data_IF_402443472258
#
_entry.id   IF_402443472258
#
_cell.length_a   1.000
_cell.length_b   1.000
_cell.length_c   1.000
_cell.angle_alpha   90.00
_cell.angle_beta   90.00
_cell.angle_gamma   90.00
#
_symmetry.space_group_name_H-M   'P 1'
#
loop_
_entity.id
_entity.type
_entity.pdbx_description
1 polymer ?
#
# COMPACT_ATOMS: atom_id res chain seq x y z
N UNK A 1 4.88 -16.85 10.23
CA UNK A 1 4.08 -16.11 11.16
C UNK A 1 4.62 -16.99 12.86
N UNK A 2 4.87 -16.45 13.85
CA UNK A 2 5.14 -16.96 14.97
C UNK A 2 3.87 -17.44 15.80
N UNK A 3 3.98 -18.63 16.60
CA UNK A 3 3.27 -19.35 17.32
C UNK A 3 3.62 -19.46 18.42
N UNK A 4 3.20 -18.24 19.52
CA UNK A 4 3.78 -17.74 20.88
C UNK A 4 3.58 -18.84 21.59
N UNK A 5 2.37 -19.79 22.02
CA UNK A 5 2.07 -20.84 22.36
C UNK A 5 2.81 -22.01 22.00
N UNK A 6 3.06 -22.11 20.89
CA UNK A 6 4.31 -23.20 20.69
C UNK A 6 5.57 -22.69 20.22
N UNK A 7 5.66 -21.41 20.75
CA UNK A 7 7.49 -20.95 20.52
C UNK A 7 7.62 -21.56 18.89
N UNK A 8 6.98 -21.59 18.14
CA UNK A 8 7.45 -21.94 16.46
C UNK A 8 6.95 -21.33 15.36
N UNK A 9 7.63 -20.96 14.36
CA UNK A 9 7.22 -20.18 13.33
C UNK A 9 6.53 -21.04 12.05
N UNK A 10 5.81 -20.83 11.54
CA UNK A 10 4.98 -21.82 10.37
C UNK A 10 6.03 -21.69 9.48
N UNK A 11 6.50 -23.13 9.05
CA UNK A 11 7.24 -23.63 7.70
C UNK A 11 6.34 -23.31 6.64
N UNK A 12 6.17 -22.57 6.02
CA UNK A 12 5.81 -21.79 4.26
C UNK A 12 5.97 -23.16 3.87
N UNK A 13 7.34 -23.37 3.23
CA UNK A 13 7.80 -24.49 2.35
C UNK A 13 6.96 -25.85 2.82
N UNK A 14 7.33 -26.03 4.19
CA UNK A 14 6.28 -27.47 4.07
C UNK A 14 5.12 -27.59 4.06
N UNK A 15 4.17 -26.20 4.33
CA UNK A 15 2.60 -26.06 4.46
C UNK A 15 2.16 -26.33 2.55
N UNK A 16 3.00 -25.44 1.95
CA UNK A 16 3.12 -25.59 0.55
C UNK A 16 3.54 -26.66 -0.24
N UNK A 17 4.42 -27.66 -0.20
CA UNK A 17 4.61 -28.92 -0.03
C UNK A 17 3.69 -30.15 -0.12
N UNK A 18 2.79 -29.57 1.19
CA UNK A 18 1.97 -30.73 1.82
C UNK A 18 -0.04 -30.41 1.47
N UNK A 19 0.67 -29.49 -0.05
CA UNK A 19 -1.03 -29.17 -0.37
C UNK A 19 -1.09 -30.19 -1.25
N UNK A 20 -2.89 -30.18 -1.54
CA UNK A 20 -3.53 -31.28 -2.48
C UNK A 20 -3.43 -30.65 -3.77
N UNK A 21 -3.37 -31.50 -4.61
CA UNK A 21 -3.10 -31.13 -5.95
C UNK A 21 -4.31 -30.32 -7.20
N UNK A 22 -3.88 -29.17 -7.03
CA UNK A 22 -5.16 -28.41 -7.69
C UNK A 22 -5.43 -27.47 -7.19
N UNK A 23 -5.46 -27.33 -5.79
CA UNK A 23 -6.01 -26.19 -4.86
C UNK A 23 -5.72 -24.81 -5.14
N UNK A 24 -6.02 -24.05 -4.15
CA UNK A 24 -6.10 -23.20 -4.68
C UNK A 24 -5.16 -22.46 -2.99
N UNK A 25 -4.43 -21.08 -3.04
CA UNK A 25 -3.96 -20.55 -1.78
C UNK A 25 -4.40 -19.19 -1.59
N UNK A 26 -5.17 -19.06 -0.33
CA UNK A 26 -5.48 -17.62 0.14
C UNK A 26 -4.62 -17.12 1.15
N UNK A 27 -3.68 -16.02 1.26
CA UNK A 27 -3.11 -15.19 2.41
C UNK A 27 -3.56 -14.07 2.69
N UNK A 28 -3.94 -13.53 4.09
CA UNK A 28 -4.28 -12.04 4.25
C UNK A 28 -3.34 -12.04 5.44
N UNK A 29 -2.20 -11.44 5.26
CA UNK A 29 -1.14 -11.27 6.12
C UNK A 29 0.28 -10.37 5.88
N UNK A 30 0.98 -9.60 6.63
CA UNK A 30 1.64 -8.46 6.48
C UNK A 30 2.66 -8.71 5.20
N UNK A 31 3.13 -7.78 4.83
CA UNK A 31 3.63 -7.66 3.32
C UNK A 31 5.19 -8.30 3.71
N UNK A 32 6.01 -9.15 4.44
CA UNK A 32 6.66 -9.95 4.60
C UNK A 32 6.77 -10.97 4.69
N UNK A 33 5.37 -11.41 5.41
CA UNK A 33 4.84 -13.31 5.50
C UNK A 33 4.79 -13.21 3.76
N UNK A 34 3.72 -12.49 3.27
CA UNK A 34 3.72 -12.47 1.47
C UNK A 34 5.10 -12.66 0.87
N UNK A 35 6.05 -11.77 1.18
CA UNK A 35 7.34 -11.96 0.30
C UNK A 35 7.96 -13.07 0.49
N UNK A 36 7.67 -13.83 1.38
CA UNK A 36 8.27 -15.34 1.90
C UNK A 36 7.56 -16.06 1.04
N UNK A 37 6.01 -16.13 1.09
CA UNK A 37 5.02 -16.99 0.06
C UNK A 37 5.95 -16.91 -0.97
N UNK A 38 5.92 -15.91 -1.55
CA UNK A 38 6.51 -15.43 -3.07
C UNK A 38 7.43 -16.52 -3.50
N UNK A 39 8.36 -15.95 -2.48
CA UNK A 39 9.73 -16.65 -2.92
C UNK A 39 9.73 -18.34 -2.49
N UNK A 40 9.13 -18.27 -1.57
CA UNK A 40 8.70 -20.29 -1.61
C UNK A 40 8.03 -20.94 -2.43
N UNK A 41 6.78 -20.20 -3.02
CA UNK A 41 6.34 -20.83 -4.47
C UNK A 41 7.23 -20.55 -5.75
N UNK A 42 7.69 -19.74 -6.20
CA UNK A 42 8.89 -19.61 -7.13
C UNK A 42 9.81 -20.58 -7.01
N UNK A 43 10.18 -21.30 -5.68
CA UNK A 43 11.39 -22.12 -5.15
C UNK A 43 10.29 -23.19 -5.56
N UNK A 44 9.12 -23.79 -5.73
CA UNK A 44 8.54 -24.60 -5.46
C UNK A 44 7.60 -24.81 -6.72
N UNK A 45 8.01 -23.80 -8.07
CA UNK A 45 7.61 -23.97 -9.25
C UNK A 45 5.84 -24.27 -9.05
N UNK A 46 5.51 -23.51 -8.14
CA UNK A 46 3.82 -23.52 -8.06
C UNK A 46 3.68 -22.27 -8.48
N UNK A 47 2.39 -22.45 -9.81
CA UNK A 47 1.86 -21.56 -10.73
C UNK A 47 1.28 -20.36 -9.86
N UNK A 48 1.75 -18.90 -10.19
CA UNK A 48 1.56 -18.02 -9.17
C UNK A 48 -0.56 -18.03 -9.60
N UNK A 49 -0.94 -18.29 -10.72
CA UNK A 49 -2.45 -18.30 -10.98
C UNK A 49 -3.17 -18.92 -10.27
N UNK A 50 -2.45 -20.02 -8.74
CA UNK A 50 -3.12 -20.79 -7.66
C UNK A 50 -3.02 -20.05 -6.46
N UNK A 51 -1.99 -18.88 -6.20
CA UNK A 51 -2.43 -18.12 -5.02
C UNK A 51 -2.91 -16.89 -5.01
N UNK A 52 -3.38 -16.17 -4.23
CA UNK A 52 -4.17 -15.47 -3.52
C UNK A 52 -3.23 -14.37 -2.43
N UNK A 53 -2.78 -13.23 -2.47
CA UNK A 53 -2.61 -12.51 -1.36
C UNK A 53 -3.05 -11.06 -1.28
N UNK A 54 -3.22 -10.94 0.07
CA UNK A 54 -3.80 -9.48 0.16
C UNK A 54 -2.89 -8.93 1.59
N UNK A 55 -2.48 -8.00 1.58
CA UNK A 55 -1.38 -7.36 2.18
C UNK A 55 -1.92 -6.39 2.85
N UNK A 56 -1.82 -6.52 4.42
CA UNK A 56 -2.46 -5.13 5.37
C UNK A 56 -1.40 -4.84 5.73
N UNK A 57 -1.40 -3.03 5.66
CA UNK A 57 -0.40 -2.29 5.82
C UNK A 57 -0.20 -1.71 7.35
N UNK A 58 0.64 -2.47 8.02
CA UNK A 58 1.09 -2.13 9.28
C UNK A 58 1.65 -1.01 9.74
N UNK A 59 2.92 -0.54 8.82
CA UNK A 59 3.41 0.14 9.57
C UNK A 59 3.82 1.68 8.84
N UNK A 60 2.77 2.60 8.78
CA UNK A 60 2.61 4.47 8.00
C UNK A 60 3.90 5.26 8.61
N UNK A 61 4.85 4.98 9.86
CA UNK A 61 5.36 5.93 10.06
C UNK A 61 6.28 6.62 8.92
N UNK A 62 6.32 7.74 8.95
CA UNK A 62 7.21 8.35 7.72
C UNK A 62 7.38 9.51 8.78
N UNK A 63 8.80 10.47 7.89
CA UNK A 63 8.87 12.05 8.16
C UNK A 63 7.80 12.76 8.54
N UNK A 64 7.22 13.86 9.40
CA UNK A 64 6.25 14.57 9.21
C UNK A 64 6.60 15.72 7.52
N UNK A 65 5.52 15.69 7.07
CA UNK A 65 6.00 16.23 5.77
C UNK A 65 4.68 17.48 5.01
N UNK A 66 5.16 18.49 4.12
CA UNK A 66 3.92 19.58 4.03
C UNK A 66 3.64 19.11 2.78
N UNK A 67 1.90 19.30 2.36
CA UNK A 67 1.29 19.08 0.96
C UNK A 67 0.68 20.34 0.77
N UNK A 68 0.87 20.75 -0.77
CA UNK A 68 -0.01 22.14 -1.26
C UNK A 68 -1.11 21.23 -2.19
N UNK A 69 -1.88 21.48 -1.33
CA UNK A 69 -3.22 21.21 -2.59
C UNK A 69 -3.26 22.34 -3.31
N UNK A 70 -3.76 22.24 -4.94
CA UNK A 70 -3.58 23.08 -6.02
C UNK A 70 -5.20 23.04 -5.96
N UNK A 71 -5.93 23.98 -6.16
CA UNK A 71 -7.14 24.13 -7.19
C UNK A 71 -7.47 24.68 -7.73
N UNK A 72 -8.01 25.06 -9.05
CA UNK A 72 -7.92 25.52 -10.20
C UNK A 72 -8.33 26.43 -9.96
N UNK A 73 -9.84 26.75 -8.93
CA UNK A 73 -10.34 28.34 -9.09
C UNK A 73 -10.12 29.01 -6.96
N UNK A 74 -9.65 27.97 -6.80
CA UNK A 74 -9.30 28.90 -4.91
C UNK A 74 -7.76 28.62 -4.80
N UNK A 75 -7.43 29.51 -3.76
CA UNK A 75 -6.20 29.95 -2.86
C UNK A 75 -5.60 28.07 -2.65
N UNK A 76 -4.30 27.95 -2.80
CA UNK A 76 -3.42 26.99 -2.73
C UNK A 76 -3.41 26.57 -1.14
N UNK A 77 -3.93 25.42 -0.50
CA UNK A 77 -3.84 25.41 0.94
C UNK A 77 -2.49 24.65 0.96
N UNK A 78 -1.64 25.02 1.90
CA UNK A 78 -0.08 24.23 2.31
C UNK A 78 -0.57 23.81 3.71
N UNK A 79 -0.37 22.12 3.62
CA UNK A 79 -0.42 21.44 5.17
C UNK A 79 0.75 20.63 5.50
N UNK A 80 0.57 20.34 7.10
CA UNK A 80 1.69 19.41 7.59
C UNK A 80 0.55 18.73 7.68
N UNK A 81 1.06 17.55 7.27
CA UNK A 81 1.08 15.69 7.55
C UNK A 81 1.81 15.13 8.43
N UNK A 82 1.42 15.12 10.16
CA UNK A 82 2.02 14.80 10.84
C UNK A 82 2.91 12.57 10.70
N UNK A 83 3.64 12.63 10.76
CA UNK A 83 4.23 11.39 10.37
C UNK A 83 3.20 10.28 10.97
N UNK A 84 2.33 9.92 11.77
CA UNK A 84 1.44 8.80 11.69
C UNK A 84 -0.05 8.85 11.30
N UNK A 85 -0.29 10.16 10.53
CA UNK A 85 -1.57 10.74 9.53
C UNK A 85 -1.48 10.06 8.55
N UNK A 86 -2.33 9.73 7.66
CA UNK A 86 -2.18 9.60 5.86
C UNK A 86 -2.94 11.22 5.34
N UNK A 87 -2.20 10.98 4.32
CA UNK A 87 -2.57 12.63 2.89
C UNK A 87 -3.80 12.60 3.04
N UNK A 88 -4.71 11.54 2.96
CA UNK A 88 -6.04 11.68 2.54
C UNK A 88 -6.66 12.53 3.78
N UNK A 89 -6.09 12.21 4.70
CA UNK A 89 -6.99 13.67 5.96
C UNK A 89 -7.28 14.98 5.19
N UNK A 90 -5.80 15.34 5.26
CA UNK A 90 -5.45 16.53 5.03
C UNK A 90 -6.07 16.74 3.61
N UNK A 91 -5.84 16.05 2.58
CA UNK A 91 -6.42 16.52 1.25
C UNK A 91 -7.91 16.75 1.29
N UNK A 92 -8.98 16.08 1.96
CA UNK A 92 -10.25 15.82 2.19
C UNK A 92 -10.47 17.59 2.93
N UNK A 93 -9.65 17.58 4.24
CA UNK A 93 -9.50 18.88 5.16
C UNK A 93 -8.98 20.26 3.82
N UNK A 94 -8.65 20.21 2.83
CA UNK A 94 -8.68 21.25 2.10
C UNK A 94 -9.43 21.12 1.05
N UNK A 95 -10.33 20.43 0.81
CA UNK A 95 -11.76 20.47 0.34
C UNK A 95 -11.56 19.49 -1.29
N UNK A 96 -10.43 18.61 -1.27
CA UNK A 96 -10.14 17.91 -2.74
C UNK A 96 -11.16 16.55 -2.24
N UNK A 97 -12.29 16.59 -3.29
CA UNK A 97 -13.10 15.16 -3.23
C UNK A 97 -12.32 13.59 -3.79
N UNK A 98 -11.90 12.90 -2.56
CA UNK A 98 -11.65 11.68 -3.60
C UNK A 98 -12.18 10.22 -3.17
N UNK A 99 -12.61 9.44 -3.78
CA UNK A 99 -13.33 8.07 -3.26
C UNK A 99 -12.37 7.47 -2.75
N UNK A 100 -13.35 6.89 -1.82
CA UNK A 100 -12.91 6.62 -0.30
C UNK A 100 -13.26 4.83 -0.02
N UNK A 101 -13.76 4.17 -0.92
CA UNK A 101 -14.35 2.80 -1.09
C UNK A 101 -13.89 1.80 -0.24
N UNK A 102 -12.72 1.47 -0.26
CA UNK A 102 -12.49 0.26 0.44
C UNK A 102 -12.30 0.50 1.25
N UNK A 103 -11.53 1.74 2.16
CA UNK A 103 -11.34 1.86 4.05
C UNK A 103 -10.16 0.97 4.46
N UNK A 104 -9.90 0.18 3.92
CA UNK A 104 -8.59 -0.77 4.51
C UNK A 104 -7.45 -0.47 3.40
N UNK A 105 -7.51 0.57 2.44
CA UNK A 105 -6.25 0.99 1.88
C UNK A 105 -5.42 0.50 1.10
N UNK A 106 -6.36 -0.63 0.13
CA UNK A 106 -6.21 -1.86 -0.47
C UNK A 106 -6.85 -1.64 -2.26
N UNK A 107 -7.03 -0.43 -2.67
CA UNK A 107 -7.76 -0.36 -3.49
C UNK A 107 -7.19 0.85 -4.19
N UNK A 108 -6.94 0.69 -6.05
CA UNK A 108 -7.08 1.67 -6.43
C UNK A 108 -8.18 3.42 -6.17
N UNK A 109 -9.34 3.65 -5.26
CA UNK A 109 -9.64 4.74 -5.29
C UNK A 109 -9.46 5.74 -4.63
N UNK A 110 -8.67 5.50 -4.16
CA UNK A 110 -7.60 6.47 -3.18
C UNK A 110 -6.64 7.33 -4.19
N UNK A 111 -6.78 7.43 -5.28
CA UNK A 111 -5.58 7.94 -6.70
C UNK A 111 -5.54 9.53 -6.53
N UNK A 112 -4.67 10.27 -6.56
CA UNK A 112 -4.34 11.14 -6.79
C UNK A 112 -3.12 11.90 -7.70
N UNK A 113 -3.31 12.92 -8.38
CA UNK A 113 -2.31 13.35 -9.07
C UNK A 113 -1.35 14.53 -8.39
N UNK A 114 0.06 13.49 -9.06
CA UNK A 114 0.98 14.79 -8.07
C UNK A 114 2.04 15.45 -8.89
N UNK A 115 1.70 17.10 -8.81
CA UNK A 115 1.95 18.18 -10.09
C UNK A 115 3.98 18.10 -10.01
N UNK A 116 4.20 17.93 -8.48
CA UNK A 116 5.95 18.26 -8.28
C UNK A 116 6.27 17.33 -7.07
N UNK A 117 7.55 16.94 -7.15
CA UNK A 117 8.41 16.02 -6.28
C UNK A 117 8.28 14.51 -5.95
N UNK A 118 8.82 14.13 -4.97
CA UNK A 118 9.33 12.71 -5.53
C UNK A 118 8.28 11.89 -3.76
N UNK A 119 7.77 11.09 -4.14
CA UNK A 119 6.78 10.06 -3.92
C UNK A 119 7.33 8.96 -3.02
N UNK A 120 7.13 8.30 -1.88
CA UNK A 120 7.10 6.74 -1.18
C UNK A 120 5.69 5.93 -1.48
N UNK A 121 5.64 5.43 -2.67
CA UNK A 121 4.98 4.44 -2.69
C UNK A 121 4.70 3.29 -1.78
N UNK A 122 3.67 3.53 -1.37
CA UNK A 122 3.48 1.61 -0.21
C UNK A 122 2.52 0.94 -1.17
N UNK A 123 1.61 1.82 -1.73
CA UNK A 123 0.73 0.52 -2.75
C UNK A 123 0.89 -0.35 -3.43
N UNK A 124 0.41 -1.11 -2.85
CA UNK A 124 0.82 -2.87 -4.46
C UNK A 124 -0.48 -2.54 -5.57
N UNK A 125 -1.36 -1.65 -5.26
CA UNK A 125 -2.64 -1.39 -6.87
C UNK A 125 -2.62 -0.87 -7.99
N UNK A 126 -1.49 0.08 -7.58
CA UNK A 126 -0.91 1.06 -8.65
C UNK A 126 -0.02 0.76 -9.65
N UNK A 127 0.14 0.32 -10.73
CA UNK A 127 0.78 0.34 -11.85
C UNK A 127 1.88 0.78 -11.63
N UNK A 128 2.95 0.62 -12.76
CA UNK A 128 4.61 1.36 -12.78
C UNK A 128 4.15 2.60 -13.71
N UNK A 129 3.52 2.32 -14.93
CA UNK A 129 2.93 3.41 -15.98
C UNK A 129 1.89 4.70 -15.07
N UNK A 130 1.51 4.65 -14.46
CA UNK A 130 0.64 5.32 -13.25
C UNK A 130 1.01 5.83 -12.56
N UNK A 131 2.30 5.40 -11.63
CA UNK A 131 3.47 6.25 -10.82
C UNK A 131 4.72 6.90 -11.73
N UNK A 132 4.60 6.60 -13.01
CA UNK A 132 5.61 7.60 -13.68
C UNK A 132 4.87 8.17 -14.04
N UNK A 133 3.07 8.59 -14.46
CA UNK A 133 2.16 9.38 -14.96
C UNK A 133 2.42 10.66 -13.74
N UNK A 134 2.68 10.41 -12.25
CA UNK A 134 2.99 11.21 -11.23
C UNK A 134 1.48 10.87 -10.22
N UNK A 135 1.01 9.60 -10.68
CA UNK A 135 -0.28 9.13 -9.36
C UNK A 135 0.40 8.71 -8.81
N UNK A 136 -0.59 8.97 -7.09
CA UNK A 136 0.12 8.28 -5.81
C UNK A 136 -1.82 7.76 -4.97
N UNK A 137 -1.28 6.79 -3.99
CA UNK A 137 -2.36 6.51 -3.47
C UNK A 137 -2.37 7.27 -2.03
N UNK A 138 -3.40 8.27 -1.84
CA UNK A 138 -3.45 9.25 -0.60
C UNK A 138 -3.24 8.63 0.77
N UNK A 139 -4.32 7.33 0.52
CA UNK A 139 -4.63 6.39 2.07
C UNK A 139 -2.89 5.74 2.32
N UNK A 140 -2.26 5.56 1.36
CA UNK A 140 -1.10 4.38 1.68
C UNK A 140 0.52 5.25 1.89
N UNK A 141 0.45 6.26 0.18
CA UNK A 141 1.52 6.67 -0.16
C UNK A 141 2.18 7.95 0.86
N UNK A 142 3.09 8.64 0.86
CA UNK A 142 3.50 9.51 1.35
C UNK A 142 4.63 10.63 1.30
N UNK A 143 5.17 11.62 1.14
CA UNK A 143 5.35 12.80 0.43
C UNK A 143 7.16 12.71 1.05
N UNK A 144 7.89 13.25 0.07
CA UNK A 144 9.19 13.56 0.78
C UNK A 144 9.27 14.80 1.00
N UNK A 145 9.26 15.52 2.19
CA UNK A 145 9.47 16.76 2.48
C UNK A 145 8.42 17.99 2.17
N UNK A 146 8.21 17.95 1.08
CA UNK A 146 6.89 18.83 -0.04
C UNK A 146 6.50 17.90 -0.99
N UNK A 147 4.87 17.90 -0.71
CA UNK A 147 4.00 17.95 -2.32
C UNK A 147 2.99 18.59 -2.78
N UNK A 148 3.24 18.92 -4.14
CA UNK A 148 2.00 19.64 -4.77
C UNK A 148 0.92 18.44 -5.49
N UNK A 149 -0.12 18.68 -4.90
CA UNK A 149 -1.15 17.82 -5.38
C UNK A 149 -2.38 18.89 -5.97
N UNK A 150 -3.21 17.98 -7.15
CA UNK A 150 -4.17 18.47 -8.28
C UNK A 150 -4.95 17.67 -7.72
#
# INVERSE_FOLDING_TARGET
IYNCFKRERINIKKVLKAKVWNSQVYTYKPQRIIKNIKRVTAVLEINNNKIYYKAFLANNTSDPFFIKVVKEEKESKVLEVPKEKTILIFIKKAGLEIDNSCKIRNCSSYKVLIKERKVKHKGSTLTREKKAEGSMLSCVSKGVRKLKIK
#
